data_IF_818697202405
#
_entry.id   IF_818697202405
#
_cell.length_a   1.000
_cell.length_b   1.000
_cell.length_c   1.000
_cell.angle_alpha   90.00
_cell.angle_beta   90.00
_cell.angle_gamma   90.00
#
_symmetry.space_group_name_H-M   'P 1'
#
loop_
_entity.id
_entity.type
_entity.pdbx_description
1 polymer ?
#
# COMPACT_ATOMS: atom_id res chain seq x y z
N UNK A 1 -66.93 -27.42 -59.98
CA UNK A 1 -65.39 -26.86 -59.73
C UNK A 1 -64.85 -27.66 -58.55
N UNK A 2 -63.79 -27.97 -58.52
CA UNK A 2 -62.08 -28.09 -57.60
C UNK A 2 -62.42 -27.18 -56.74
N UNK A 3 -61.44 -27.38 -55.29
CA UNK A 3 -61.13 -29.06 -55.10
C UNK A 3 -60.78 -28.05 -53.20
N UNK A 4 -60.79 -29.26 -52.67
CA UNK A 4 -60.04 -29.41 -51.05
C UNK A 4 -59.59 -28.17 -50.27
N UNK A 5 -59.76 -28.08 -49.07
CA UNK A 5 -58.99 -29.12 -48.16
C UNK A 5 -59.13 -28.93 -46.91
N UNK A 6 -59.39 -30.15 -45.81
CA UNK A 6 -59.23 -29.89 -44.58
C UNK A 6 -58.37 -29.35 -44.20
N UNK A 7 -58.46 -29.21 -42.50
CA UNK A 7 -57.92 -29.30 -41.30
C UNK A 7 -57.89 -28.44 -40.18
N UNK A 8 -58.55 -29.56 -39.23
CA UNK A 8 -58.77 -29.12 -37.82
C UNK A 8 -57.45 -29.87 -37.02
N UNK A 9 -56.85 -28.40 -36.40
CA UNK A 9 -55.76 -28.77 -35.28
C UNK A 9 -56.57 -28.05 -34.43
N UNK A 10 -56.44 -28.78 -33.20
CA UNK A 10 -56.81 -28.50 -31.69
C UNK A 10 -55.53 -27.32 -30.96
N UNK A 11 -56.14 -26.37 -30.60
CA UNK A 11 -55.56 -25.32 -29.99
C UNK A 11 -55.17 -25.78 -28.58
N UNK A 12 -53.99 -26.02 -28.46
CA UNK A 12 -53.17 -26.30 -27.04
C UNK A 12 -52.38 -25.28 -26.82
N UNK A 13 -53.15 -24.79 -25.80
CA UNK A 13 -53.03 -23.38 -24.84
C UNK A 13 -50.63 -23.26 -24.43
N UNK A 14 -50.47 -22.29 -25.51
CA UNK A 14 -49.22 -22.28 -25.51
C UNK A 14 -48.96 -20.94 -24.46
N UNK A 15 -48.48 -21.35 -23.10
CA UNK A 15 -48.04 -20.54 -21.79
C UNK A 15 -46.70 -19.92 -22.54
N UNK A 16 -45.94 -19.31 -23.45
CA UNK A 16 -44.83 -18.91 -23.53
C UNK A 16 -44.92 -17.62 -22.52
N UNK A 17 -43.64 -18.51 -21.34
CA UNK A 17 -42.90 -17.91 -20.35
C UNK A 17 -41.93 -16.50 -20.66
N UNK A 18 -42.68 -15.27 -20.90
CA UNK A 18 -41.93 -13.93 -20.93
C UNK A 18 -40.43 -14.30 -19.74
N UNK A 19 -39.45 -14.93 -20.27
CA UNK A 19 -38.02 -14.45 -20.15
C UNK A 19 -37.86 -13.34 -19.82
N UNK A 20 -38.21 -12.67 -18.75
CA UNK A 20 -37.07 -11.48 -18.31
C UNK A 20 -36.00 -11.72 -18.48
N UNK A 21 -35.01 -11.33 -19.26
CA UNK A 21 -33.73 -11.19 -19.22
C UNK A 21 -33.50 -9.72 -18.59
N UNK A 22 -33.44 -10.24 -17.13
CA UNK A 22 -33.11 -9.24 -15.85
C UNK A 22 -31.60 -8.82 -16.31
N UNK A 23 -31.23 -8.46 -17.35
CA UNK A 23 -30.19 -7.57 -17.60
C UNK A 23 -29.42 -6.80 -15.82
N UNK A 24 -28.95 -7.55 -15.24
CA UNK A 24 -28.42 -7.02 -14.39
C UNK A 24 -27.45 -6.21 -14.95
N UNK A 25 -27.49 -4.75 -14.47
CA UNK A 25 -26.36 -4.19 -14.55
C UNK A 25 -25.14 -4.51 -14.30
N UNK A 26 -24.12 -4.75 -14.86
CA UNK A 26 -22.72 -4.95 -13.89
C UNK A 26 -22.61 -3.75 -13.64
N UNK A 27 -22.61 -3.52 -11.94
CA UNK A 27 -22.34 -2.09 -11.68
C UNK A 27 -20.89 -2.05 -12.22
N UNK A 28 -20.31 -1.24 -12.39
CA UNK A 28 -19.13 -1.48 -12.95
C UNK A 28 -18.26 -0.97 -11.56
N UNK A 29 -16.94 -1.45 -11.19
CA UNK A 29 -16.81 -1.28 -9.69
C UNK A 29 -16.46 -0.28 -9.72
N UNK A 30 -15.79 0.70 -8.49
CA UNK A 30 -15.28 1.87 -8.56
C UNK A 30 -14.34 2.26 -9.41
N UNK A 31 -14.32 2.33 -10.59
CA UNK A 31 -13.20 2.64 -11.11
C UNK A 31 -12.54 4.08 -10.73
N UNK A 32 -13.27 5.06 -9.71
CA UNK A 32 -12.92 6.06 -9.35
C UNK A 32 -11.86 5.94 -7.94
N UNK A 33 -10.47 6.90 -8.14
CA UNK A 33 -9.59 6.44 -6.95
C UNK A 33 -8.50 6.08 -7.55
N UNK A 34 -8.52 5.21 -8.97
CA UNK A 34 -7.52 4.21 -9.39
C UNK A 34 -6.83 4.76 -10.06
N UNK A 35 -7.30 5.84 -11.07
CA UNK A 35 -6.83 6.49 -12.32
C UNK A 35 -5.19 6.68 -12.26
N UNK A 36 -4.68 7.13 -11.18
CA UNK A 36 -3.40 7.24 -10.90
C UNK A 36 -2.04 6.06 -11.16
N UNK A 37 -3.07 5.11 -10.01
CA UNK A 37 -2.27 3.77 -9.79
C UNK A 37 -1.87 3.27 -11.21
N UNK A 38 -3.10 3.08 -11.95
CA UNK A 38 -3.21 2.08 -13.35
C UNK A 38 -2.23 3.38 -14.41
N UNK A 39 -2.29 4.61 -14.38
CA UNK A 39 -1.81 5.35 -15.54
C UNK A 39 -0.07 5.45 -14.89
N UNK A 40 0.33 5.58 -13.61
CA UNK A 40 1.48 5.05 -13.27
C UNK A 40 2.47 4.12 -13.70
N UNK A 41 1.61 2.65 -13.49
CA UNK A 41 1.86 1.68 -14.20
C UNK A 41 1.95 1.11 -15.16
N UNK A 42 0.97 1.72 -16.29
CA UNK A 42 1.20 1.62 -17.38
C UNK A 42 2.03 2.77 -18.12
N UNK A 43 2.46 3.85 -17.25
CA UNK A 43 3.62 4.79 -17.91
C UNK A 43 5.05 4.11 -17.84
N UNK A 44 5.19 3.46 -16.42
CA UNK A 44 6.52 2.99 -16.19
C UNK A 44 6.78 1.69 -17.32
N UNK A 45 6.46 1.30 -18.15
CA UNK A 45 6.58 0.16 -18.86
C UNK A 45 7.46 0.76 -19.83
N UNK A 46 7.21 2.00 -20.14
CA UNK A 46 7.58 2.44 -20.93
C UNK A 46 9.46 3.31 -20.71
N UNK A 47 9.84 3.40 -19.38
CA UNK A 47 10.50 3.32 -18.56
C UNK A 47 11.65 2.74 -19.09
N UNK A 48 11.56 1.02 -18.99
CA UNK A 48 11.68 0.15 -19.21
C UNK A 48 13.31 -0.04 -20.10
N UNK A 49 14.10 -1.18 -19.79
CA UNK A 49 15.30 -1.34 -20.76
C UNK A 49 15.00 -1.96 -22.18
N UNK A 50 15.41 -2.31 -23.02
CA UNK A 50 14.68 -2.81 -24.02
C UNK A 50 14.54 -4.49 -24.00
N UNK A 51 15.12 -5.24 -23.24
CA UNK A 51 15.25 -6.54 -23.19
C UNK A 51 14.43 -6.64 -22.17
N UNK A 52 13.77 -6.17 -21.02
CA UNK A 52 12.28 -6.06 -20.38
C UNK A 52 11.52 -5.74 -21.27
N UNK A 53 11.12 -4.51 -22.05
CA UNK A 53 10.56 -4.24 -23.02
C UNK A 53 9.18 -4.88 -23.34
N UNK A 54 9.78 -5.92 -24.49
CA UNK A 54 8.59 -6.77 -25.20
C UNK A 54 7.53 -7.48 -23.92
N UNK A 55 8.67 -8.34 -22.94
CA UNK A 55 7.65 -9.00 -21.87
C UNK A 55 6.20 -8.16 -21.55
N UNK A 56 6.78 -6.76 -20.91
CA UNK A 56 5.91 -5.43 -20.14
C UNK A 56 4.79 -5.39 -21.00
N UNK A 57 5.15 -4.86 -22.22
CA UNK A 57 4.34 -4.63 -23.42
C UNK A 57 3.45 -5.71 -24.01
N UNK A 58 4.10 -6.53 -23.76
CA UNK A 58 3.09 -7.73 -24.12
C UNK A 58 1.54 -8.10 -23.17
N UNK A 59 2.24 -7.61 -21.78
CA UNK A 59 1.12 -7.27 -20.64
C UNK A 59 0.58 -6.27 -20.07
N UNK A 60 0.81 -5.14 -20.88
CA UNK A 60 0.59 -3.81 -21.03
C UNK A 60 -1.01 -3.62 -20.29
N UNK A 61 -1.54 -4.23 -20.37
CA UNK A 61 -3.09 -3.84 -19.91
C UNK A 61 -3.19 -4.75 -18.98
N UNK A 62 -2.72 -5.72 -18.58
CA UNK A 62 -3.04 -6.65 -17.60
C UNK A 62 -2.15 -5.88 -16.16
N UNK A 63 -1.19 -5.52 -15.83
CA UNK A 63 -0.32 -5.01 -15.43
C UNK A 63 -1.04 -3.63 -14.46
N UNK A 64 -1.48 -3.09 -15.70
CA UNK A 64 -1.86 -1.84 -15.42
C UNK A 64 -3.69 -1.95 -14.93
N UNK A 65 -4.24 -2.93 -15.46
CA UNK A 65 -5.80 -3.25 -14.27
C UNK A 65 -5.41 -4.09 -13.64
N UNK A 66 -4.75 -4.24 -12.88
CA UNK A 66 -3.76 -4.93 -11.67
C UNK A 66 -3.17 -3.96 -10.56
N UNK A 67 -3.02 -2.92 -11.16
CA UNK A 67 -2.36 -2.03 -10.30
C UNK A 67 -3.18 -1.44 -9.25
N UNK A 68 -4.31 -2.01 -8.87
CA UNK A 68 -5.58 -1.37 -7.95
C UNK A 68 -5.80 -2.77 -6.94
N UNK A 69 -5.09 -3.68 -7.20
CA UNK A 69 -5.71 -5.08 -6.30
C UNK A 69 -5.13 -5.03 -5.07
N UNK A 70 -4.26 -4.54 -4.86
CA UNK A 70 -3.88 -4.17 -3.39
C UNK A 70 -5.16 -3.33 -2.73
N UNK A 71 -6.06 -2.25 -3.09
CA UNK A 71 -6.48 -1.75 -2.88
C UNK A 71 -7.78 -2.60 -2.56
N UNK A 72 -8.11 -3.31 -3.31
CA UNK A 72 -9.40 -4.23 -3.81
C UNK A 72 -8.91 -5.28 -2.28
N UNK A 73 -7.90 -5.53 -1.98
CA UNK A 73 -7.52 -6.67 -1.20
C UNK A 73 -7.71 -6.07 -0.02
N UNK A 74 -8.17 -4.79 0.42
CA UNK A 74 -8.51 -4.59 1.97
C UNK A 74 -10.04 -4.70 2.11
N UNK A 75 -11.02 -4.89 1.31
CA UNK A 75 -12.18 -6.18 1.44
C UNK A 75 -11.75 -6.98 2.18
N UNK A 76 -10.34 -7.78 1.64
CA UNK A 76 -10.56 -9.44 2.24
C UNK A 76 -9.35 -9.51 3.48
N UNK A 77 -8.57 -8.51 4.12
CA UNK A 77 -8.38 -9.08 4.81
C UNK A 77 -7.63 -7.84 5.64
N UNK A 78 -7.78 -7.96 7.14
CA UNK A 78 -7.37 -6.97 8.06
C UNK A 78 -5.35 -6.30 7.69
N UNK A 79 -5.05 -7.16 7.37
CA UNK A 79 -3.38 -6.81 7.33
C UNK A 79 -3.14 -5.98 5.61
N UNK A 80 -3.89 -5.86 4.73
CA UNK A 80 -3.61 -4.88 3.63
C UNK A 80 -4.01 -3.83 4.16
N UNK A 81 -4.61 -2.76 4.92
CA UNK A 81 -4.83 -1.61 4.94
C UNK A 81 -3.30 -0.96 5.36
N UNK A 82 -2.53 -1.07 6.21
CA UNK A 82 -1.33 -1.01 7.24
C UNK A 82 -0.13 -1.01 6.02
N UNK A 83 -0.43 -1.99 4.66
CA UNK A 83 0.67 -1.45 3.32
C UNK A 83 0.64 -0.39 2.89
N UNK A 84 -0.53 0.27 3.07
CA UNK A 84 -0.50 1.78 1.31
C UNK A 84 0.10 2.82 2.81
N UNK A 85 0.46 3.07 4.08
CA UNK A 85 0.81 4.00 4.50
C UNK A 85 1.93 4.11 5.34
N UNK A 86 2.02 5.08 6.15
CA UNK A 86 2.90 5.16 7.44
C UNK A 86 2.99 6.70 8.59
N UNK A 87 1.92 6.48 9.43
CA UNK A 87 2.04 7.60 10.17
C UNK A 87 3.22 8.08 11.33
N UNK A 88 3.85 8.82 9.63
CA UNK A 88 5.25 9.25 10.72
C UNK A 88 4.98 10.14 12.16
N UNK A 89 4.33 11.04 12.15
CA UNK A 89 3.52 11.88 13.16
C UNK A 89 3.23 10.95 14.91
N UNK A 90 3.03 9.87 14.64
CA UNK A 90 3.49 9.11 16.09
C UNK A 90 4.72 8.59 16.47
N UNK A 91 5.91 9.02 15.33
CA UNK A 91 7.49 8.70 16.12
C UNK A 91 8.55 9.72 15.76
N UNK A 92 8.04 10.65 16.00
CA UNK A 92 8.23 12.49 16.34
C UNK A 92 8.06 13.22 15.37
N UNK A 93 8.95 14.61 15.48
CA UNK A 93 8.80 15.88 15.08
C UNK A 93 11.03 16.20 14.15
N UNK A 94 10.92 15.39 13.25
CA UNK A 94 12.07 15.53 12.59
C UNK A 94 11.92 15.20 10.85
N UNK A 95 12.26 16.01 10.21
CA UNK A 95 12.44 16.34 8.50
C UNK A 95 12.87 14.89 8.21
N UNK A 96 13.91 14.17 9.01
CA UNK A 96 14.96 13.04 8.94
C UNK A 96 14.10 11.81 9.37
N UNK A 97 13.36 11.60 10.83
CA UNK A 97 13.18 10.79 11.74
C UNK A 97 14.25 9.87 11.90
N UNK A 98 15.45 10.40 12.33
CA UNK A 98 16.46 9.41 12.64
C UNK A 98 16.18 8.45 13.66
N UNK A 99 15.31 8.76 15.02
CA UNK A 99 15.02 7.46 15.58
C UNK A 99 13.87 6.67 15.19
N UNK A 100 13.41 6.24 13.66
CA UNK A 100 12.65 5.18 13.38
C UNK A 100 13.25 4.52 12.67
N UNK A 101 13.35 3.01 13.23
CA UNK A 101 14.12 1.87 12.98
C UNK A 101 13.93 1.90 11.05
N UNK A 102 15.36 1.92 10.71
CA UNK A 102 14.78 1.74 8.93
C UNK A 102 14.92 0.04 7.89
N UNK A 103 14.94 -0.78 9.31
CA UNK A 103 14.83 -1.81 9.57
C UNK A 103 13.82 -2.67 9.87
N UNK A 104 13.07 -3.48 9.32
CA UNK A 104 11.10 -4.05 10.20
C UNK A 104 11.35 -4.22 11.25
N UNK A 105 12.46 -5.67 11.41
CA UNK A 105 12.17 -6.23 12.66
C UNK A 105 12.96 -4.88 13.90
N UNK A 106 13.23 -4.14 14.09
CA UNK A 106 14.16 -3.21 14.74
C UNK A 106 12.68 -2.07 14.82
N UNK A 107 11.83 -1.95 14.09
CA UNK A 107 10.62 -1.18 13.90
C UNK A 107 9.43 -1.74 15.10
N UNK A 108 9.73 -3.14 14.62
CA UNK A 108 8.92 -4.05 15.39
C UNK A 108 9.04 -4.26 17.00
N UNK A 109 10.83 -3.96 17.24
CA UNK A 109 11.19 -4.02 18.36
C UNK A 109 11.09 -3.00 19.02
N UNK A 110 11.23 -2.06 18.28
CA UNK A 110 11.21 -0.15 18.78
C UNK A 110 9.88 0.33 19.34
N UNK A 111 8.37 -0.76 19.26
CA UNK A 111 7.21 -0.62 19.53
C UNK A 111 6.99 -2.30 20.53
N UNK A 112 7.73 -2.81 20.49
CA UNK A 112 7.69 -3.94 21.62
C UNK A 112 7.58 -4.14 22.65
N UNK A 113 6.32 -5.49 22.93
CA UNK A 113 5.94 -5.34 24.32
C UNK A 113 6.12 -7.19 24.47
N UNK A 114 7.12 -7.63 25.83
CA UNK A 114 6.74 -9.07 25.75
C UNK A 114 6.30 -9.40 27.57
N UNK A 115 5.16 -9.88 27.39
CA UNK A 115 4.26 -9.91 28.19
C UNK A 115 4.59 -11.54 29.08
N UNK A 116 4.91 -11.76 30.44
CA UNK A 116 5.29 -13.11 31.03
C UNK A 116 4.16 -12.95 31.61
N UNK A 117 3.06 -14.39 31.43
CA UNK A 117 1.42 -14.56 32.04
C UNK A 117 1.62 -15.88 33.08
N UNK A 118 0.82 -15.61 34.01
CA UNK A 118 0.86 -17.01 34.80
C UNK A 118 -0.22 -16.70 35.33
N UNK A 119 -0.80 -18.04 36.19
CA UNK A 119 -2.48 -17.86 37.07
C UNK A 119 -2.18 -16.82 37.85
N UNK A 120 -1.18 -16.30 38.52
CA UNK A 120 -1.68 -15.06 39.29
C UNK A 120 -1.09 -13.83 38.78
N UNK A 121 -0.25 -13.86 38.06
CA UNK A 121 0.25 -12.28 37.63
C UNK A 121 0.51 -12.23 36.05
N UNK A 122 0.92 -11.08 35.75
CA UNK A 122 0.85 -10.66 34.23
C UNK A 122 1.93 -9.45 34.15
N UNK A 123 3.27 -9.72 33.96
CA UNK A 123 4.72 -8.73 33.86
C UNK A 123 5.07 -8.22 32.46
N UNK A 124 4.66 -6.97 32.34
CA UNK A 124 4.87 -6.75 30.82
C UNK A 124 6.02 -6.04 30.60
N UNK A 125 6.98 -6.22 30.03
CA UNK A 125 8.23 -5.51 29.75
C UNK A 125 7.44 -4.60 28.08
N UNK A 126 8.36 -3.33 28.23
CA UNK A 126 8.54 -2.55 26.83
C UNK A 126 9.40 -2.09 26.63
N UNK A 127 9.76 -1.82 25.24
CA UNK A 127 10.73 -1.08 24.64
C UNK A 127 10.67 0.60 24.96
N UNK A 128 11.65 0.77 25.99
CA UNK A 128 11.45 2.08 26.67
C UNK A 128 12.25 3.00 25.63
N UNK A 129 13.66 2.35 24.89
CA UNK A 129 14.27 3.39 24.13
C UNK A 129 15.37 2.55 23.80
N UNK A 130 16.26 3.06 22.75
CA UNK A 130 17.56 1.96 22.24
C UNK A 130 18.03 2.69 21.67
N UNK A 131 19.23 2.55 22.96
CA UNK A 131 20.68 3.53 22.74
C UNK A 131 21.90 3.27 21.80
N UNK A 132 21.89 3.77 20.63
CA UNK A 132 23.16 4.08 20.21
C UNK A 132 24.25 3.49 19.98
N UNK A 133 24.58 2.61 19.68
CA UNK A 133 25.84 1.94 19.73
C UNK A 133 27.06 2.41 18.97
N UNK A 134 26.59 3.27 18.10
CA UNK A 134 27.42 4.12 17.01
C UNK A 134 26.81 4.75 16.47
N UNK A 135 27.57 6.32 16.63
CA UNK A 135 26.70 7.87 16.39
C UNK A 135 26.64 8.14 14.89
N UNK A 136 27.24 7.07 13.92
CA UNK A 136 27.18 7.20 12.61
C UNK A 136 26.50 5.97 11.87
N UNK A 137 26.18 5.00 12.60
CA UNK A 137 25.31 3.58 12.37
C UNK A 137 24.37 3.25 13.01
N UNK A 138 22.99 3.80 12.95
CA UNK A 138 21.73 4.18 13.96
C UNK A 138 21.52 2.67 13.96
N UNK A 139 20.86 1.88 14.41
CA UNK A 139 20.40 0.51 15.13
C UNK A 139 21.50 -0.48 15.10
N UNK A 140 22.79 -0.20 15.17
CA UNK A 140 23.43 -1.27 15.23
C UNK A 140 23.46 -2.53 16.05
N UNK A 141 24.37 -3.59 15.62
CA UNK A 141 23.96 -4.62 16.57
C UNK A 141 24.72 -4.50 18.03
N UNK A 142 25.53 -3.62 18.51
CA UNK A 142 26.06 -3.32 19.45
C UNK A 142 25.31 -2.21 20.22
N UNK A 143 24.39 -1.43 19.73
CA UNK A 143 23.22 -0.92 20.28
C UNK A 143 22.23 -1.37 21.17
N UNK A 144 21.86 -0.60 22.10
CA UNK A 144 21.28 -1.46 23.43
C UNK A 144 19.93 -1.23 23.43
N UNK A 145 19.08 -2.18 23.65
CA UNK A 145 17.59 -2.29 23.43
C UNK A 145 17.42 -2.00 25.14
N UNK A 146 17.00 -1.30 25.77
CA UNK A 146 16.35 -0.81 27.28
C UNK A 146 14.91 -1.43 27.24
N UNK A 147 14.68 -2.65 27.92
CA UNK A 147 13.26 -3.01 28.40
C UNK A 147 13.17 -2.39 29.61
N UNK A 148 11.79 -1.71 30.13
CA UNK A 148 11.29 -1.57 30.95
C UNK A 148 9.96 -2.34 31.57
N UNK A 149 9.92 -2.48 33.01
CA UNK A 149 8.09 -2.83 33.33
C UNK A 149 7.25 -2.05 34.33
N UNK A 150 6.19 -1.76 34.52
CA UNK A 150 5.65 -0.96 34.87
C UNK A 150 6.20 -0.69 36.78
N UNK A 151 6.77 -1.89 37.13
CA UNK A 151 7.64 -1.46 38.54
C UNK A 151 8.97 -0.73 38.58
N UNK A 152 9.25 -0.56 37.25
CA UNK A 152 10.41 0.21 36.74
C UNK A 152 11.76 -0.54 36.84
N UNK A 153 11.78 -1.81 36.96
CA UNK A 153 12.51 -2.75 36.32
C UNK A 153 13.54 -2.58 35.08
N UNK A 154 14.69 -2.59 34.90
CA UNK A 154 15.38 -2.45 33.49
C UNK A 154 15.95 -3.70 32.99
N UNK A 155 15.90 -3.88 32.06
CA UNK A 155 16.48 -5.18 31.02
C UNK A 155 17.10 -4.32 30.48
N UNK A 156 18.88 -4.50 30.29
CA UNK A 156 19.68 -4.29 28.96
C UNK A 156 19.81 -5.31 28.16
N UNK A 157 19.63 -5.37 26.87
CA UNK A 157 20.04 -6.59 25.85
C UNK A 157 20.92 -5.66 24.81
N UNK A 158 22.06 -6.24 24.23
CA UNK A 158 22.34 -6.10 23.01
C UNK A 158 21.06 -5.86 21.52
N UNK A 159 20.72 -4.97 20.66
CA UNK A 159 19.67 -4.86 19.81
C UNK A 159 20.20 -6.38 18.93
N UNK A 160 21.31 -6.53 18.59
CA UNK A 160 21.65 -7.81 17.60
C UNK A 160 21.36 -8.81 18.48
N UNK A 161 21.17 -9.42 19.51
CA UNK A 161 20.94 -10.15 20.54
C UNK A 161 18.99 -10.72 20.35
N UNK A 162 18.73 -9.65 20.98
CA UNK A 162 17.13 -9.46 21.17
C UNK A 162 16.84 -9.06 19.19
N UNK A 163 17.32 -8.65 18.07
CA UNK A 163 17.02 -9.06 17.01
C UNK A 163 16.56 -10.33 16.52
N UNK A 164 17.92 -11.15 16.71
CA UNK A 164 17.84 -12.68 16.74
C UNK A 164 16.94 -13.46 17.00
N UNK A 165 16.49 -12.93 18.48
CA UNK A 165 15.40 -13.78 19.27
C UNK A 165 13.97 -12.88 18.57
N UNK A 166 13.70 -12.04 17.94
CA UNK A 166 12.79 -11.83 17.37
C UNK A 166 12.58 -12.51 15.65
N UNK A 167 13.85 -12.26 15.32
CA UNK A 167 13.54 -13.31 13.85
C UNK A 167 13.49 -14.84 14.04
N UNK A 168 14.10 -15.37 15.09
CA UNK A 168 13.77 -16.59 15.09
C UNK A 168 12.26 -17.29 16.08
N UNK A 169 11.96 -16.56 16.53
CA UNK A 169 10.96 -16.75 17.62
C UNK A 169 9.27 -16.17 17.69
N UNK A 170 9.46 -14.68 17.02
CA UNK A 170 8.70 -14.34 16.90
C UNK A 170 8.28 -13.72 15.54
N UNK A 171 8.60 -13.25 14.71
CA UNK A 171 8.17 -13.23 13.04
C UNK A 171 7.80 -14.72 12.52
N UNK A 172 7.90 -15.92 12.62
CA UNK A 172 7.51 -16.63 12.35
C UNK A 172 5.64 -17.08 12.63
N UNK A 173 5.41 -16.40 13.91
CA UNK A 173 4.23 -16.44 14.00
C UNK A 173 3.38 -14.89 14.02
N UNK A 174 4.46 -14.11 13.44
CA UNK A 174 3.46 -12.51 13.20
C UNK A 174 2.48 -12.71 12.60
N UNK A 175 1.81 -13.18 12.31
CA UNK A 175 -0.10 -13.49 11.69
C UNK A 175 -0.86 -13.90 12.38
N UNK A 176 -0.41 -14.67 13.16
CA UNK A 176 -1.52 -14.98 14.31
C UNK A 176 -1.86 -14.10 15.11
N UNK A 177 -3.41 -14.81 15.73
CA UNK A 177 -3.98 -13.12 16.02
C UNK A 177 -3.11 -13.16 17.61
N UNK A 178 -2.37 -13.88 18.52
CA UNK A 178 -1.61 -14.11 19.43
C UNK A 178 -0.13 -14.39 18.83
N UNK A 179 0.90 -13.53 19.19
CA UNK A 179 2.28 -14.19 18.78
C UNK A 179 2.89 -14.50 20.07
N UNK A 180 3.42 -15.76 20.29
CA UNK A 180 3.85 -16.36 21.74
C UNK A 180 5.39 -16.80 21.46
N UNK A 181 5.95 -16.54 21.82
CA UNK A 181 7.38 -17.26 22.46
C UNK A 181 7.95 -17.95 23.23
N UNK A 182 8.82 -18.97 23.16
CA UNK A 182 9.16 -20.23 23.72
C UNK A 182 10.26 -19.95 24.81
N UNK A 183 9.59 -20.34 26.65
CA UNK A 183 9.99 -20.27 27.09
C UNK A 183 11.50 -19.84 27.34
N UNK A 184 12.09 -21.11 26.99
CA UNK A 184 13.61 -21.45 27.11
C UNK A 184 14.47 -19.77 25.91
N UNK A 185 13.59 -19.64 25.07
CA UNK A 185 14.23 -19.01 24.33
C UNK A 185 13.93 -17.58 25.10
N UNK A 186 13.36 -17.12 25.83
CA UNK A 186 12.99 -15.46 26.33
C UNK A 186 14.13 -16.12 27.72
N UNK A 187 13.77 -17.77 28.57
CA UNK A 187 14.72 -17.05 29.83
C UNK A 187 16.40 -17.24 28.97
N UNK A 188 16.62 -17.47 27.91
CA UNK A 188 18.44 -17.37 27.38
C UNK A 188 18.31 -15.74 26.86
N UNK A 189 17.93 -14.98 27.15
CA UNK A 189 17.60 -13.32 26.91
C UNK A 189 17.97 -13.38 28.31
N UNK A 190 17.75 -13.72 29.11
CA UNK A 190 18.40 -13.09 30.72
C UNK A 190 17.10 -12.98 31.24
N UNK A 191 15.64 -13.03 31.22
CA UNK A 191 14.75 -13.17 32.02
C UNK A 191 14.06 -14.44 32.78
N UNK A 192 13.89 -14.19 34.08
CA UNK A 192 13.42 -15.31 34.73
C UNK A 192 11.78 -15.93 34.88
N UNK A 193 11.24 -16.81 34.34
CA UNK A 193 10.29 -17.17 34.24
C UNK A 193 9.70 -18.26 35.18
N UNK A 194 8.28 -17.78 35.69
CA UNK A 194 7.71 -18.98 36.66
C UNK A 194 7.78 -20.13 35.90
N UNK A 195 7.41 -21.16 36.55
CA UNK A 195 7.06 -22.23 36.41
C UNK A 195 5.82 -22.44 35.55
N UNK A 196 5.53 -22.68 34.08
CA UNK A 196 4.16 -23.08 33.20
C UNK A 196 3.72 -21.22 33.25
N UNK A 197 4.58 -20.35 33.36
CA UNK A 197 4.57 -18.96 32.28
C UNK A 197 4.66 -19.12 31.12
N UNK A 198 3.42 -18.71 30.71
CA UNK A 198 3.43 -18.44 28.90
C UNK A 198 3.62 -16.91 28.70
N UNK A 199 4.72 -16.67 27.37
CA UNK A 199 5.18 -15.75 26.46
C UNK A 199 4.44 -15.16 25.68
N UNK A 200 3.76 -14.18 26.18
CA UNK A 200 3.33 -13.25 24.76
C UNK A 200 4.16 -12.30 24.18
N UNK A 201 3.88 -11.66 22.79
CA UNK A 201 4.73 -10.86 22.25
C UNK A 201 3.69 -9.94 21.36
N UNK A 202 3.55 -8.53 21.22
CA UNK A 202 3.18 -7.73 21.04
C UNK A 202 3.92 -6.44 20.21
N UNK A 203 3.71 -5.85 19.18
CA UNK A 203 4.14 -4.62 18.43
C UNK A 203 3.20 -3.76 18.20
N UNK A 204 3.35 -2.36 18.53
CA UNK A 204 2.41 -1.35 18.62
C UNK A 204 3.02 -0.20 17.10
N UNK A 205 3.46 -0.86 16.50
CA UNK A 205 4.33 -0.47 15.17
C UNK A 205 3.36 -0.30 14.26
N UNK A 206 2.90 -1.62 13.73
CA UNK A 206 2.34 -1.87 12.29
C UNK A 206 0.92 -1.10 12.41
N UNK A 207 0.35 -0.65 13.11
CA UNK A 207 -0.93 -0.20 13.30
C UNK A 207 -1.08 1.51 13.05
N UNK A 208 0.07 1.79 12.66
CA UNK A 208 0.44 3.25 11.74
C UNK A 208 1.17 2.73 10.93
N UNK A 209 0.97 2.14 10.04
CA UNK A 209 1.57 2.01 9.22
C UNK A 209 2.90 1.20 8.40
N UNK A 210 3.17 0.47 7.56
CA UNK A 210 4.16 -0.54 7.36
C UNK A 210 4.57 -0.31 5.70
N UNK A 211 4.30 0.79 4.95
CA UNK A 211 4.29 1.08 3.73
C UNK A 211 6.18 0.92 3.24
N UNK A 212 6.89 1.64 3.99
CA UNK A 212 8.39 1.51 3.70
C UNK A 212 8.95 0.20 3.71
N UNK A 213 8.52 -0.30 4.41
CA UNK A 213 9.31 -2.22 4.85
C UNK A 213 8.34 -2.93 3.91
N UNK A 214 7.48 -2.70 3.70
CA UNK A 214 6.27 -3.68 2.42
C UNK A 214 6.88 -3.57 1.30
N UNK A 215 7.62 -2.20 0.95
CA UNK A 215 8.22 -2.05 -0.54
C UNK A 215 9.60 -2.88 -0.52
N UNK A 216 10.11 -2.84 0.27
CA UNK A 216 11.82 -3.31 0.57
C UNK A 216 11.42 -5.40 0.44
N UNK A 217 10.30 -5.67 1.39
CA UNK A 217 9.67 -7.01 0.98
C UNK A 217 9.05 -7.30 -0.35
N UNK A 218 8.78 -6.41 -1.04
CA UNK A 218 7.84 -6.58 -2.22
C UNK A 218 8.96 -6.81 -3.30
N UNK A 219 10.15 -5.87 -3.61
CA UNK A 219 11.06 -5.98 -4.07
C UNK A 219 11.65 -7.45 -3.55
N UNK A 220 12.21 -7.88 -2.93
CA UNK A 220 12.84 -8.98 -2.28
C UNK A 220 12.15 -10.04 -2.98
N UNK A 221 10.47 -9.99 -3.42
CA UNK A 221 9.75 -11.31 -4.00
C UNK A 221 10.10 -11.00 -5.37
N UNK A 222 9.90 -10.13 -5.77
CA UNK A 222 10.02 -9.72 -7.47
C UNK A 222 11.47 -10.09 -7.70
N UNK A 223 12.66 -10.20 -7.20
CA UNK A 223 13.99 -10.79 -7.49
C UNK A 223 13.71 -11.62 -7.33
N UNK A 224 12.89 -12.19 -6.29
CA UNK A 224 13.25 -13.76 -6.52
C UNK A 224 12.05 -14.51 -7.32
N UNK A 225 11.06 -13.96 -7.86
CA UNK A 225 10.22 -14.33 -8.98
C UNK A 225 11.00 -14.20 -10.45
N UNK A 226 12.07 -13.02 -10.70
CA UNK A 226 12.56 -13.38 -11.64
C UNK A 226 13.67 -14.31 -11.94
N UNK A 227 14.35 -14.76 -10.39
CA UNK A 227 15.25 -15.52 -10.21
C UNK A 227 14.66 -17.04 -10.64
N UNK A 228 13.40 -17.09 -9.87
CA UNK A 228 12.48 -18.51 -10.22
C UNK A 228 11.90 -18.29 -12.04
N UNK A 229 11.97 -17.40 -12.50
CA UNK A 229 12.01 -17.28 -14.23
C UNK A 229 10.19 -17.29 -13.89
N UNK A 230 9.14 -17.18 -12.76
CA UNK A 230 8.29 -17.10 -12.65
C UNK A 230 7.17 -15.88 -13.40
N UNK A 231 6.34 -15.45 -14.80
CA UNK A 231 6.17 -14.90 -15.05
C UNK A 231 4.90 -14.23 -14.50
N UNK A 232 4.33 -15.40 -13.82
CA UNK A 232 3.26 -15.38 -13.55
C UNK A 232 3.33 -14.43 -12.15
N UNK A 233 4.32 -14.57 -11.43
CA UNK A 233 4.49 -13.81 -9.86
C UNK A 233 5.63 -12.75 -10.67
N UNK A 234 6.04 -12.33 -11.42
CA UNK A 234 6.26 -11.65 -11.96
C UNK A 234 5.40 -10.57 -12.37
N UNK A 235 4.71 -10.58 -13.12
CA UNK A 235 3.77 -9.64 -13.48
C UNK A 235 2.15 -9.33 -12.24
N UNK A 236 2.20 -10.40 -11.52
CA UNK A 236 1.36 -9.88 -10.18
C UNK A 236 2.12 -9.25 -9.31
N UNK A 237 3.25 -9.52 -8.75
CA UNK A 237 3.82 -8.49 -7.96
C UNK A 237 4.78 -7.59 -8.53
N UNK A 238 4.74 -7.24 -9.81
CA UNK A 238 5.38 -5.86 -10.39
C UNK A 238 4.27 -4.62 -10.39
N UNK A 239 2.70 -5.00 -10.52
CA UNK A 239 2.01 -4.27 -10.76
C UNK A 239 1.38 -3.80 -9.45
N UNK A 240 0.99 -4.77 -8.64
CA UNK A 240 1.13 -4.92 -6.81
C UNK A 240 2.47 -3.75 -6.27
N UNK A 241 3.23 -3.99 -6.81
CA UNK A 241 4.13 -3.22 -6.13
C UNK A 241 3.73 -1.41 -7.18
N UNK A 242 3.98 -1.07 -8.39
CA UNK A 242 3.64 0.22 -8.85
C UNK A 242 2.65 0.85 -7.83
N UNK A 243 1.51 -0.26 -7.32
CA UNK A 243 0.64 0.26 -6.24
C UNK A 243 1.09 1.30 -5.01
N UNK A 244 1.88 0.15 -4.60
CA UNK A 244 2.33 0.42 -2.68
C UNK A 244 3.69 1.53 -3.24
N UNK A 245 4.19 1.69 -4.40
CA UNK A 245 4.99 2.67 -4.89
C UNK A 245 4.30 4.06 -5.53
N UNK A 246 3.53 3.92 -5.89
CA UNK A 246 2.27 4.65 -5.97
C UNK A 246 1.86 5.49 -4.51
N UNK A 247 1.50 4.97 -3.48
CA UNK A 247 1.19 5.49 -2.57
C UNK A 247 2.07 6.18 -1.48
N UNK A 248 3.51 5.46 -1.79
CA UNK A 248 4.65 5.97 -1.42
C UNK A 248 5.11 8.05 -1.59
N UNK A 249 4.47 8.13 -2.80
CA UNK A 249 4.48 9.23 -3.35
C UNK A 249 3.50 10.18 -3.09
N UNK A 250 2.48 9.86 -2.50
CA UNK A 250 1.29 10.95 -2.28
C UNK A 250 1.71 11.09 -0.40
N UNK A 251 1.72 12.54 -0.57
CA UNK A 251 1.99 13.07 1.44
C UNK A 251 1.14 12.55 2.29
N UNK A 252 0.07 12.51 2.00
CA UNK A 252 -1.56 12.33 2.88
C UNK A 252 -0.98 10.35 3.07
N UNK A 253 -0.13 9.88 2.83
CA UNK A 253 -0.04 8.51 3.25
C UNK A 253 1.17 8.72 4.30
N UNK A 254 1.33 9.35 4.80
CA UNK A 254 2.42 9.51 5.44
C UNK A 254 2.46 10.51 6.55
N UNK A 255 0.63 10.57 6.98
CA UNK A 255 0.68 11.42 8.62
C UNK A 255 -1.06 11.13 8.80
N UNK A 256 -0.94 11.25 10.22
CA UNK A 256 -2.08 10.38 10.45
C UNK A 256 -3.84 11.21 10.00
N UNK A 257 -3.33 12.01 9.65
CA UNK A 257 -4.21 13.95 9.23
C UNK A 257 -4.56 13.42 7.83
N UNK A 258 -4.40 12.21 7.10
CA UNK A 258 -4.27 12.14 5.77
C UNK A 258 -5.62 12.33 5.18
N UNK A 259 -7.23 12.25 5.20
CA UNK A 259 -8.21 13.22 5.05
C UNK A 259 -8.53 14.77 6.17
N UNK A 260 -7.46 14.77 6.79
CA UNK A 260 -8.10 16.49 7.00
C UNK A 260 -8.53 16.46 7.93
N UNK A 261 -9.30 15.43 8.68
CA UNK A 261 -10.20 14.95 9.83
C UNK A 261 -9.14 15.69 10.87
N UNK A 262 -8.41 16.23 11.51
CA UNK A 262 -7.85 16.72 12.56
C UNK A 262 -7.72 17.94 12.23
N UNK A 263 -7.87 18.36 10.50
CA UNK A 263 -7.73 20.00 10.92
C UNK A 263 -8.74 20.45 10.14
N UNK A 264 -10.09 19.67 9.89
CA UNK A 264 -11.20 20.43 9.21
C UNK A 264 -10.93 20.72 7.94
N UNK A 265 -10.42 19.56 7.09
CA UNK A 265 -10.17 19.58 5.82
C UNK A 265 -10.80 18.18 4.89
N UNK A 266 -11.69 17.80 5.96
CA UNK A 266 -12.22 16.64 5.44
C UNK A 266 -12.60 16.04 3.67
N UNK A 267 -11.87 15.67 2.93
CA UNK A 267 -11.77 14.82 1.46
C UNK A 267 -10.78 15.68 0.75
N UNK A 268 -9.41 15.93 1.43
CA UNK A 268 -8.51 16.40 0.96
C UNK A 268 -7.38 15.25 0.34
N UNK A 269 -7.74 13.88 0.98
CA UNK A 269 -7.23 13.16 0.30
C UNK A 269 -7.64 12.09 -1.14
N UNK A 270 -9.12 12.46 -1.42
CA UNK A 270 -9.78 12.03 -2.49
C UNK A 270 -9.92 13.39 -3.67
N UNK A 271 -9.18 14.49 -2.79
CA UNK A 271 -9.27 15.84 -3.54
C UNK A 271 -7.64 15.79 -4.29
N UNK A 272 -6.56 15.35 -4.01
CA UNK A 272 -5.17 14.96 -4.03
C UNK A 272 -5.01 13.72 -4.78
N UNK A 273 -5.38 12.48 -4.33
CA UNK A 273 -5.45 11.58 -5.27
C UNK A 273 -6.33 11.31 -6.77
N UNK A 274 -7.19 11.94 -6.65
CA UNK A 274 -8.49 11.28 -7.52
C UNK A 274 -8.01 12.77 -7.97
N UNK A 275 -9.13 13.73 -7.87
CA UNK A 275 -9.75 14.80 -8.40
C UNK A 275 -8.69 15.74 -9.52
N UNK A 276 -7.57 15.66 -8.74
CA UNK A 276 -6.52 16.60 -9.74
C UNK A 276 -6.07 15.83 -11.01
N UNK A 277 -5.36 14.68 -10.51
CA UNK A 277 -5.24 13.63 -11.45
C UNK A 277 -6.20 13.81 -12.56
N UNK A 278 -7.27 13.36 -12.35
CA UNK A 278 -8.21 13.06 -13.44
C UNK A 278 -8.69 14.46 -14.07
N UNK A 279 -8.45 15.51 -13.70
CA UNK A 279 -8.94 17.12 -14.30
C UNK A 279 -7.51 17.36 -15.07
N UNK A 280 -6.49 17.52 -15.00
CA UNK A 280 -5.36 17.79 -14.98
C UNK A 280 -4.44 16.86 -16.32
N UNK A 281 -4.19 15.04 -15.80
CA UNK A 281 -3.16 14.15 -16.01
C UNK A 281 -3.16 14.39 -17.55
N UNK A 282 -4.19 13.91 -18.36
CA UNK A 282 -4.11 13.87 -19.20
C UNK A 282 -4.11 14.92 -20.82
N UNK A 283 -4.61 16.26 -20.10
CA UNK A 283 -4.38 17.41 -20.56
C UNK A 283 -3.37 18.13 -20.46
N UNK A 284 -2.33 18.44 -19.34
CA UNK A 284 -1.69 19.18 -19.01
C UNK A 284 -0.19 18.45 -18.68
N UNK A 285 -0.31 17.50 -17.88
CA UNK A 285 1.27 17.08 -17.41
C UNK A 285 1.97 16.27 -18.50
N UNK A 286 3.25 16.62 -18.33
CA UNK A 286 4.63 15.96 -19.21
C UNK A 286 4.84 14.76 -18.69
N UNK A 287 4.55 13.48 -18.92
CA UNK A 287 5.33 12.01 -18.87
C UNK A 287 6.65 11.59 -18.93
N UNK A 288 7.17 12.67 -19.58
CA UNK A 288 8.37 12.03 -20.37
C UNK A 288 9.79 12.23 -18.69
N UNK A 289 9.54 11.08 -18.46
CA UNK A 289 10.20 10.98 -17.53
C UNK A 289 11.84 10.07 -17.35
N UNK A 290 12.16 9.49 -18.54
CA UNK A 290 13.37 8.69 -18.92
C UNK A 290 13.37 7.83 -18.74
N UNK A 291 14.39 7.08 -18.61
CA UNK A 291 15.03 5.67 -18.74
C UNK A 291 15.08 5.11 -16.42
N UNK A 292 14.12 3.87 -16.90
CA UNK A 292 14.43 3.22 -15.54
C UNK A 292 15.99 3.32 -14.79
N UNK A 293 16.40 3.41 -13.51
CA UNK A 293 17.61 3.38 -13.21
C UNK A 293 17.38 2.08 -12.41
N UNK A 294 19.12 1.71 -12.00
CA UNK A 294 19.54 0.90 -10.78
C UNK A 294 19.33 1.89 -9.47
N UNK A 295 18.73 1.21 -8.45
CA UNK A 295 18.90 1.49 -7.10
C UNK A 295 19.88 0.53 -6.14
N UNK A 296 21.21 0.97 -6.06
CA UNK A 296 21.84 0.68 -4.94
C UNK A 296 21.73 0.60 -3.93
N UNK A 297 20.80 0.84 -3.13
CA UNK A 297 20.53 0.60 -1.57
C UNK A 297 18.94 1.00 -1.81
N UNK A 298 18.26 -0.47 -1.94
CA UNK A 298 16.69 -0.32 -1.90
C UNK A 298 16.21 0.96 -0.54
N UNK A 299 16.79 0.67 0.43
CA UNK A 299 16.30 1.00 1.82
C UNK A 299 15.86 2.37 1.95
N UNK A 300 16.99 2.83 1.60
CA UNK A 300 17.51 4.43 1.99
C UNK A 300 16.54 4.86 0.17
N UNK A 301 16.50 4.33 -0.50
CA UNK A 301 15.79 4.87 -1.50
C UNK A 301 13.64 4.96 -1.43
N UNK A 302 13.94 3.81 -0.63
CA UNK A 302 12.04 4.17 0.14
C UNK A 302 11.56 4.95 1.19
N UNK A 303 12.95 4.70 1.93
CA UNK A 303 13.03 6.01 3.18
C UNK A 303 12.88 7.36 2.31
N UNK A 304 13.42 7.51 1.47
CA UNK A 304 13.55 9.48 0.60
C UNK A 304 12.15 9.43 0.00
N UNK A 305 11.82 8.58 -0.69
CA UNK A 305 10.39 8.68 -0.94
C UNK A 305 9.36 9.37 -0.03
N UNK A 306 9.28 8.20 1.20
CA UNK A 306 8.51 9.00 2.13
C UNK A 306 8.81 9.81 2.42
N UNK A 307 9.88 10.26 3.32
CA UNK A 307 10.58 11.67 3.68
C UNK A 307 10.29 12.49 2.77
N UNK A 308 10.24 12.09 1.42
CA UNK A 308 9.95 13.09 0.63
C UNK A 308 8.60 13.64 0.73
N UNK A 309 7.72 12.57 0.61
CA UNK A 309 6.36 12.74 0.72
C UNK A 309 5.93 13.37 1.65
N UNK A 310 6.22 13.10 2.66
CA UNK A 310 6.03 13.82 4.31
C UNK A 310 6.31 14.83 4.34
N UNK A 311 7.52 15.65 3.91
CA UNK A 311 7.94 17.02 4.05
C UNK A 311 7.11 17.90 2.88
N UNK A 312 5.94 17.35 2.44
CA UNK A 312 5.11 18.12 1.49
C UNK A 312 3.54 17.90 2.41
N UNK A 313 3.25 17.20 3.48
CA UNK A 313 1.98 17.14 3.99
C UNK A 313 1.89 18.76 4.39
N UNK A 314 2.51 19.86 5.24
CA UNK A 314 1.90 20.95 6.02
C UNK A 314 1.59 21.79 4.02
N UNK A 315 2.44 21.64 3.14
CA UNK A 315 2.21 22.31 2.28
C UNK A 315 0.76 22.28 1.86
N UNK A 316 0.46 20.87 1.49
CA UNK A 316 -0.53 20.33 1.26
C UNK A 316 -2.19 21.03 2.08
N UNK A 317 -1.93 20.54 3.10
CA UNK A 317 -2.85 21.39 4.61
C UNK A 317 -2.72 22.59 4.17
N UNK A 318 -1.93 23.49 4.53
CA UNK A 318 -1.96 24.93 4.76
C UNK A 318 -2.03 25.60 3.32
N UNK A 319 -2.04 25.15 2.11
CA UNK A 319 -2.36 25.67 1.01
C UNK A 319 -3.67 25.46 0.69
N UNK A 320 -4.35 24.32 0.93
CA UNK A 320 -5.78 24.40 0.71
C UNK A 320 -6.39 24.84 1.37
N UNK A 321 -6.37 24.91 3.19
CA UNK A 321 -6.76 25.98 4.04
C UNK A 321 -6.91 27.29 3.33
N UNK A 322 -5.48 28.11 3.00
CA UNK A 322 -5.07 29.47 2.34
C UNK A 322 -6.25 29.51 1.48
N UNK A 323 -6.56 28.79 0.71
CA UNK A 323 -7.19 28.67 -0.74
C UNK A 323 -8.97 29.27 -0.27
N UNK A 324 -9.50 28.10 0.60
CA UNK A 324 -10.31 28.08 1.36
C UNK A 324 -11.40 29.21 2.23
N UNK A 325 -10.18 29.80 2.67
CA UNK A 325 -10.38 31.09 3.31
C UNK A 325 -10.53 32.48 2.07
N UNK A 326 -9.79 32.31 0.99
CA UNK A 326 -10.08 33.49 -0.22
C UNK A 326 -10.70 32.67 -1.30
N UNK A 327 -10.88 31.69 -1.62
CA UNK A 327 -11.90 31.58 -2.41
C UNK A 327 -13.04 31.89 -2.33
N UNK A 328 -13.92 32.30 -3.66
CA UNK A 328 -15.24 32.51 -3.20
C UNK A 328 -16.22 31.07 -2.64
N UNK A 329 -16.87 31.09 -1.32
CA UNK A 329 -17.12 29.58 -1.02
C UNK A 329 -18.49 28.91 -1.81
N UNK A 330 -19.18 29.82 -2.84
CA UNK A 330 -20.13 28.75 -3.63
C UNK A 330 -19.79 28.35 -4.65
N UNK A 331 -18.15 28.55 -5.24
CA UNK A 331 -17.00 27.87 -6.32
C UNK A 331 -15.94 27.00 -5.64
N UNK A 332 -16.21 26.58 -4.18
CA UNK A 332 -14.94 25.65 -3.75
C UNK A 332 -15.76 24.60 -4.32
N UNK A 333 -17.11 24.34 -4.27
CA UNK A 333 -17.59 22.62 -3.82
C UNK A 333 -18.38 22.48 -5.08
N UNK A 334 -18.63 21.29 -5.91
CA UNK A 334 -19.52 20.96 -6.98
C UNK A 334 -20.09 19.63 -6.53
N UNK A 335 -21.27 19.51 -6.92
CA UNK A 335 -21.48 18.17 -6.91
C UNK A 335 -21.21 17.01 -8.17
N UNK A 336 -21.00 16.09 -8.09
CA UNK A 336 -20.66 15.07 -9.21
C UNK A 336 -21.01 13.96 -9.39
N UNK A 337 -21.32 13.22 -10.39
CA UNK A 337 -22.23 11.89 -10.43
C UNK A 337 -20.78 11.12 -10.70
N UNK A 338 -20.56 10.33 -9.93
CA UNK A 338 -19.40 8.93 -9.95
C UNK A 338 -20.17 7.44 -9.56
N UNK A 339 -19.94 6.49 -10.55
CA UNK A 339 -20.19 5.04 -10.49
C UNK A 339 -22.23 5.16 -10.28
N UNK A 340 -22.35 6.05 -10.72
CA UNK A 340 -23.90 5.86 -9.97
C UNK A 340 -24.16 6.56 -8.98
N UNK A 341 -23.30 7.64 -8.19
CA UNK A 341 -23.83 8.10 -6.77
C UNK A 341 -23.16 9.34 -6.85
N UNK A 342 -23.97 10.49 -6.52
CA UNK A 342 -23.85 12.01 -6.36
C UNK A 342 -22.62 11.92 -5.36
N UNK A 343 -21.53 12.66 -5.28
CA UNK A 343 -20.89 13.70 -4.41
C UNK A 343 -20.50 14.52 -4.56
N UNK A 344 -20.13 15.12 -3.48
CA UNK A 344 -19.70 16.45 -3.11
C UNK A 344 -18.24 16.64 -2.80
N UNK A 345 -17.41 17.64 -4.22
CA UNK A 345 -16.00 17.42 -4.36
C UNK A 345 -15.79 18.99 -4.64
N UNK A 346 -14.24 19.30 -4.70
CA UNK A 346 -14.03 20.44 -5.00
C UNK A 346 -14.20 21.05 -6.83
N UNK A 347 -14.30 21.68 -7.21
CA UNK A 347 -15.08 22.42 -8.05
C UNK A 347 -13.22 22.30 -9.15
N UNK A 348 -13.37 22.70 -10.60
CA UNK A 348 -11.94 22.60 -11.42
C UNK A 348 -11.66 23.82 -11.41
N UNK A 349 -12.40 25.02 -10.66
CA UNK A 349 -11.83 26.10 -10.68
C UNK A 349 -11.00 26.17 -9.23
N UNK A 350 -11.41 25.29 -8.72
CA UNK A 350 -10.99 25.81 -6.64
C UNK A 350 -9.53 24.70 -7.04
N UNK A 351 -10.01 23.67 -8.15
CA UNK A 351 -8.71 22.68 -8.46
C UNK A 351 -8.03 23.22 -9.19
N UNK A 352 -7.80 24.20 -9.95
CA UNK A 352 -7.10 24.73 -10.88
C UNK A 352 -6.36 25.74 -9.84
N UNK A 353 -6.94 26.38 -9.28
CA UNK A 353 -6.07 27.19 -8.16
C UNK A 353 -5.37 26.83 -7.37
N UNK A 354 -5.35 25.82 -6.73
CA UNK A 354 -4.74 24.58 -5.69
C UNK A 354 -3.51 24.20 -6.44
N UNK A 355 -3.62 23.69 -7.67
CA UNK A 355 -2.88 23.33 -8.32
C UNK A 355 -1.71 24.12 -8.78
N UNK A 356 -2.13 25.46 -9.21
CA UNK A 356 -1.07 26.69 -9.30
C UNK A 356 -0.39 26.87 -8.53
N UNK A 357 -0.70 26.83 -6.63
CA UNK A 357 -0.69 27.70 -5.63
C UNK A 357 0.75 26.33 -5.61
N UNK A 358 0.37 25.13 -5.71
CA UNK A 358 1.09 24.17 -5.28
C UNK A 358 2.55 23.81 -6.33
N UNK A 359 2.38 24.61 -7.36
CA UNK A 359 3.84 24.96 -8.71
C UNK A 359 3.25 23.68 -9.07
N UNK A 360 2.85 22.94 -9.63
CA UNK A 360 2.99 21.31 -10.06
C UNK A 360 3.14 20.02 -9.31
N UNK A 361 3.30 20.60 -8.03
CA UNK A 361 3.89 19.72 -7.04
C UNK A 361 3.44 17.56 -7.60
N UNK A 362 2.15 18.07 -7.73
CA UNK A 362 1.18 16.44 -7.97
C UNK A 362 1.72 16.01 -9.06
N UNK A 363 1.91 16.83 -10.42
CA UNK A 363 2.75 16.27 -11.38
C UNK A 363 3.91 16.05 -11.32
N UNK A 364 4.89 16.67 -10.56
CA UNK A 364 5.94 16.33 -9.82
C UNK A 364 6.06 14.90 -9.17
N UNK A 365 5.30 14.71 -8.25
CA UNK A 365 5.23 13.31 -7.57
C UNK A 365 4.69 12.01 -8.62
N UNK A 366 3.76 12.57 -9.33
CA UNK A 366 3.12 11.46 -10.37
C UNK A 366 4.63 11.18 -11.47
N UNK A 367 5.18 11.86 -11.63
CA UNK A 367 6.58 11.66 -12.82
C UNK A 367 7.30 10.62 -11.64
N UNK A 368 7.69 11.25 -10.69
CA UNK A 368 8.75 10.47 -9.98
C UNK A 368 8.02 9.31 -9.44
N UNK A 369 7.21 8.81 -9.36
CA UNK A 369 6.16 7.81 -8.96
C UNK A 369 6.31 6.61 -10.55
N UNK A 370 6.30 6.98 -11.80
CA UNK A 370 6.56 6.35 -12.79
C UNK A 370 7.82 6.06 -13.07
N UNK A 371 8.98 7.11 -12.93
CA UNK A 371 10.34 6.58 -13.29
C UNK A 371 10.81 5.33 -11.94
N UNK A 372 10.12 5.69 -10.47
CA UNK A 372 10.13 5.22 -9.33
C UNK A 372 9.63 3.49 -9.79
N UNK A 373 8.32 3.19 -10.36
CA UNK A 373 8.28 2.02 -10.49
C UNK A 373 8.90 1.18 -11.76
N UNK A 374 9.38 1.92 -12.77
CA UNK A 374 10.70 1.52 -13.55
C UNK A 374 11.27 1.31 -13.08
N UNK A 375 12.11 1.85 -12.16
CA UNK A 375 13.71 1.71 -11.63
C UNK A 375 13.58 0.60 -10.66
N UNK A 376 12.65 0.33 -9.86
CA UNK A 376 12.67 -0.58 -8.98
C UNK A 376 12.06 -2.29 -9.68
N UNK A 377 11.32 -1.81 -11.18
CA UNK A 377 11.13 -3.92 -11.37
C UNK A 377 12.21 -4.10 -12.09
N UNK A 378 13.16 -2.71 -13.21
CA UNK A 378 14.53 -2.80 -13.51
C UNK A 378 15.29 -3.04 -12.56
N UNK A 379 15.66 -2.93 -11.18
CA UNK A 379 16.52 -3.03 -10.25
C UNK A 379 16.18 -4.78 -10.01
N UNK A 380 15.29 -4.89 -9.30
CA UNK A 380 14.65 -6.59 -9.59
C UNK A 380 14.88 -7.41 -10.20
N UNK A 381 15.38 -7.14 -11.57
CA UNK A 381 15.76 -7.94 -13.23
C UNK A 381 17.06 -8.11 -12.81
N UNK A 382 17.51 -6.53 -12.86
CA UNK A 382 19.34 -6.95 -12.77
C UNK A 382 19.91 -7.55 -11.54
N UNK A 383 19.47 -7.04 -10.82
CA UNK A 383 19.71 -8.24 -9.27
C UNK A 383 19.05 -9.48 -9.53
N UNK A 384 18.34 -9.87 -10.11
CA UNK A 384 17.68 -11.78 -10.78
C UNK A 384 19.24 -12.14 -11.88
N UNK A 385 19.90 -11.45 -12.10
CA UNK A 385 21.16 -11.92 -13.47
C UNK A 385 20.73 -11.42 -14.51
N UNK A 386 19.52 -10.66 -14.69
CA UNK A 386 18.91 -10.25 -15.98
C UNK A 386 18.17 -11.50 -16.44
N UNK A 387 17.55 -12.07 -16.56
CA UNK A 387 17.41 -13.80 -17.13
C UNK A 387 16.06 -12.90 -18.37
N UNK A 388 16.44 -13.99 -19.18
CA UNK A 388 16.02 -13.66 -20.50
C UNK A 388 14.08 -13.37 -20.65
N UNK A 389 13.48 -12.65 -20.99
CA UNK A 389 11.67 -12.70 -20.57
C UNK A 389 11.52 -13.24 -21.92
N UNK A 390 11.89 -12.94 -23.01
CA UNK A 390 11.35 -13.50 -24.03
C UNK A 390 11.02 -14.82 -24.09
N UNK A 391 11.64 -15.28 -23.60
CA UNK A 391 11.54 -17.03 -23.27
C UNK A 391 10.12 -16.94 -22.15
N UNK A 392 9.61 -16.30 -21.36
CA UNK A 392 8.71 -16.21 -20.64
C UNK A 392 7.12 -16.19 -21.11
N UNK A 393 6.65 -17.02 -21.10
CA UNK A 393 4.66 -16.70 -21.29
C UNK A 393 4.00 -16.71 -20.26
N UNK A 394 3.41 -16.21 -19.55
CA UNK A 394 2.39 -15.84 -18.59
C UNK A 394 0.95 -17.02 -18.40
N UNK A 395 0.50 -17.88 -17.86
CA UNK A 395 -0.17 -18.45 -17.73
C UNK A 395 -1.33 -18.22 -17.92
N UNK A 396 -1.89 -18.75 -19.41
CA UNK A 396 -3.65 -18.25 -19.72
C UNK A 396 -4.41 -18.03 -17.90
N UNK A 397 -4.25 -19.03 -17.42
CA UNK A 397 -5.38 -19.04 -15.78
C UNK A 397 -4.77 -17.58 -15.42
N UNK A 398 -3.82 -16.77 -15.68
CA UNK A 398 -3.28 -15.52 -14.83
C UNK A 398 -4.40 -14.54 -15.13
N UNK A 399 -5.24 -14.75 -16.47
CA UNK A 399 -6.01 -13.56 -17.06
C UNK A 399 -7.44 -14.04 -16.81
N UNK A 400 -7.66 -14.91 -16.16
CA UNK A 400 -9.15 -15.73 -15.61
C UNK A 400 -9.32 -15.50 -14.15
N UNK A 401 -8.34 -14.80 -13.47
CA UNK A 401 -8.29 -14.98 -11.72
C UNK A 401 -9.00 -13.67 -11.63
N UNK A 402 -9.16 -12.62 -12.19
CA UNK A 402 -9.95 -10.89 -12.18
C UNK A 402 -10.89 -10.64 -11.71
N UNK A 403 -11.80 -11.97 -11.74
CA UNK A 403 -13.12 -12.10 -11.84
C UNK A 403 -13.17 -12.39 -9.85
N UNK A 404 -12.41 -12.44 -9.42
CA UNK A 404 -12.87 -12.87 -7.72
C UNK A 404 -12.44 -11.76 -6.69
N UNK A 405 -11.85 -10.77 -7.41
CA UNK A 405 -11.64 -9.56 -6.14
C UNK A 405 -12.78 -8.97 -6.83
N UNK A 406 -12.90 -8.58 -7.89
CA UNK A 406 -14.44 -7.26 -8.23
C UNK A 406 -15.35 -7.80 -7.35
N UNK A 407 -15.84 -9.46 -7.14
CA UNK A 407 -16.82 -9.56 -6.58
C UNK A 407 -17.33 -9.91 -4.52
N UNK A 408 -15.33 -9.59 -4.52
CA UNK A 408 -15.32 -9.53 -3.30
C UNK A 408 -15.53 -7.55 -2.65
N UNK A 409 -15.25 -6.90 -3.25
CA UNK A 409 -15.72 -5.90 -3.49
C UNK A 409 -17.06 -5.02 -3.66
N UNK A 410 -18.03 -6.10 -4.16
CA UNK A 410 -19.07 -5.62 -4.14
C UNK A 410 -20.07 -6.02 -2.54
N UNK A 411 -19.64 -6.70 -1.76
CA UNK A 411 -19.80 -7.83 -0.78
C UNK A 411 -19.49 -7.15 0.94
N UNK A 412 -18.50 -6.16 1.15
CA UNK A 412 -18.19 -6.02 1.89
C UNK A 412 -17.43 -4.77 2.49
N UNK A 413 -17.92 -4.52 3.65
CA UNK A 413 -17.10 -3.19 4.24
C UNK A 413 -15.54 -3.17 3.95
N UNK A 414 -14.70 -2.15 3.97
CA UNK A 414 -13.69 -1.60 4.55
C UNK A 414 -13.07 -2.37 5.63
N UNK A 415 -11.65 -3.10 5.29
CA UNK A 415 -10.95 -3.39 6.57
C UNK A 415 -9.73 -2.53 6.88
N UNK A 416 -9.57 -2.12 8.16
CA UNK A 416 -8.37 -1.28 8.48
C UNK A 416 -9.11 0.27 8.30
N UNK A 417 -7.93 1.31 7.80
CA UNK A 417 -8.35 2.82 7.81
C UNK A 417 -9.12 2.78 6.23
N UNK A 418 -9.76 3.85 6.52
CA UNK A 418 -11.09 4.16 5.81
C UNK A 418 -9.98 5.42 4.92
N UNK A 419 -10.10 5.37 3.53
CA UNK A 419 -9.30 6.05 2.61
C UNK A 419 -10.53 6.92 2.00
N UNK A 420 -11.47 7.23 1.75
CA UNK A 420 -12.82 7.97 1.59
C UNK A 420 -13.32 8.17 2.11
#
# INVERSE_FOLDING_TARGET
MQLKTLIKISGIASVVLASAVLLTSVADGPEWGFFGHRRINRLAVFTLDQDMMPFFRANLDWVTDHAVDPDKRRYASKYEAVRHYIDLDHWGESETFPHVPRRWTDALIYKGELSLITEQDTVVWTTDTILQGDPDYLFAANSQVILRNAEGEEMQLPLGQYRMFWINNVLPNYYEDVITADADSVTALGFTLAPGAQVEVREHFTEYGILPYQLERMQRRITQAFIDEDSDRILRLCAEMGHYIGDAHVPLHTTENYNGQMTGQTGIHAFWESRLPELFADDQYDFFVGKARYIEDPREYYWDIVLKSHSLVDSVLNTERRLRETFPEDQQMVFDERSGRTIKTQSAEFSAAWDAAMQGMVEERFRAAILSVGSVWYTCWVDAGQPDLTRLTPSPKLFAKTDTLDRAVGSGKIKGRTHE
#
